data_IF_901771576871
#
_entry.id   IF_901771576871
#
_cell.length_a   1.000
_cell.length_b   1.000
_cell.length_c   1.000
_cell.angle_alpha   90.00
_cell.angle_beta   90.00
_cell.angle_gamma   90.00
#
_symmetry.space_group_name_H-M   'P 1'
#
loop_
_entity.id
_entity.type
_entity.pdbx_description
1 polymer ?
#
# COMPACT_ATOMS: atom_id res chain seq x y z
N UNK A 1 -7.54 -32.19 -21.10
CA UNK A 1 -7.85 -31.69 -19.92
C UNK A 1 -8.10 -30.06 -20.31
N UNK A 2 -9.27 -29.44 -20.33
CA UNK A 2 -9.71 -27.91 -20.27
C UNK A 2 -9.09 -27.52 -18.88
N UNK A 3 -8.04 -26.69 -18.69
CA UNK A 3 -7.39 -26.04 -18.03
C UNK A 3 -8.61 -24.63 -18.09
N UNK A 4 -9.14 -25.13 -17.06
CA UNK A 4 -10.21 -23.84 -16.41
C UNK A 4 -9.42 -22.69 -15.52
N UNK A 5 -8.97 -21.69 -16.68
CA UNK A 5 -8.05 -20.49 -15.85
C UNK A 5 -9.52 -20.25 -15.48
N UNK A 6 -9.45 -19.98 -13.96
CA UNK A 6 -10.79 -19.13 -13.06
C UNK A 6 -9.51 -17.79 -13.57
N UNK A 7 -11.02 -16.46 -13.47
CA UNK A 7 -10.62 -15.17 -13.63
C UNK A 7 -10.42 -14.80 -12.64
N UNK A 8 -8.84 -14.47 -12.42
CA UNK A 8 -8.74 -14.19 -10.68
C UNK A 8 -9.54 -12.49 -10.98
N UNK A 9 -10.30 -12.79 -9.99
CA UNK A 9 -11.28 -11.90 -9.50
C UNK A 9 -10.50 -10.29 -9.19
N UNK A 10 -11.08 -9.19 -9.80
CA UNK A 10 -10.37 -8.31 -9.64
C UNK A 10 -10.18 -7.86 -8.10
N UNK A 11 -10.07 -8.27 -7.18
CA UNK A 11 -11.02 -8.13 -5.97
C UNK A 11 -9.60 -8.63 -5.15
N UNK A 12 -8.63 -9.57 -5.57
CA UNK A 12 -7.88 -9.54 -4.81
C UNK A 12 -6.00 -9.52 -5.72
N UNK A 13 -6.49 -8.18 -6.67
CA UNK A 13 -5.24 -7.51 -7.52
C UNK A 13 -4.65 -6.71 -6.00
N UNK A 14 -3.32 -7.03 -6.99
CA UNK A 14 -1.98 -5.76 -5.90
C UNK A 14 -2.88 -4.46 -6.21
N UNK A 15 -3.55 -3.44 -7.21
CA UNK A 15 -3.79 -2.73 -7.35
C UNK A 15 -5.03 -2.31 -6.56
N UNK A 16 -5.92 -3.36 -6.86
CA UNK A 16 -6.92 -3.34 -5.84
C UNK A 16 -7.00 -3.42 -4.53
N UNK A 17 -5.98 -4.45 -3.38
CA UNK A 17 -5.93 -4.50 -2.12
C UNK A 17 -4.88 -3.12 -1.93
N UNK A 18 -4.33 -2.63 -2.75
CA UNK A 18 -3.91 -1.31 -2.30
C UNK A 18 -5.19 0.12 -2.29
N UNK A 19 -5.95 -0.04 -3.45
CA UNK A 19 -7.04 1.27 -3.10
C UNK A 19 -7.97 0.74 -1.64
N UNK A 20 -8.23 -0.55 -1.67
CA UNK A 20 -8.56 -0.72 -0.50
C UNK A 20 -8.51 -0.92 0.87
N UNK A 21 -6.96 -0.77 1.24
CA UNK A 21 -6.23 -0.61 2.42
C UNK A 21 -6.36 0.97 2.31
N UNK A 22 -6.26 1.99 1.31
CA UNK A 22 -6.02 3.06 1.42
C UNK A 22 -7.50 3.87 2.00
N UNK A 23 -8.51 3.84 1.18
CA UNK A 23 -9.72 3.85 1.77
C UNK A 23 -10.08 3.58 3.27
N UNK A 24 -9.89 2.32 3.51
CA UNK A 24 -9.79 1.72 4.58
C UNK A 24 -8.97 2.63 5.74
N UNK A 25 -7.75 2.88 5.25
CA UNK A 25 -7.45 3.83 6.44
C UNK A 25 -7.32 5.37 6.43
N UNK A 26 -8.55 5.64 5.32
CA UNK A 26 -9.59 6.98 5.39
C UNK A 26 -10.84 6.90 6.47
N UNK A 27 -11.47 5.59 6.40
CA UNK A 27 -12.36 5.28 7.38
C UNK A 27 -12.01 4.80 8.92
N UNK A 28 -10.95 4.97 9.03
CA UNK A 28 -10.47 4.92 10.41
C UNK A 28 -10.35 3.40 10.37
N UNK A 29 -9.72 2.41 10.33
CA UNK A 29 -9.42 1.01 9.82
C UNK A 29 -8.40 1.07 10.35
N UNK A 30 -7.71 0.02 11.06
CA UNK A 30 -6.76 0.16 11.96
C UNK A 30 -5.41 -0.07 11.32
N UNK A 31 -3.82 0.99 11.53
CA UNK A 31 -3.22 1.49 11.00
C UNK A 31 -2.23 0.14 10.87
N UNK A 32 -1.72 -0.15 11.66
CA UNK A 32 -1.09 -1.56 11.50
C UNK A 32 -1.23 -2.97 10.68
N UNK A 33 -2.96 -3.34 10.03
CA UNK A 33 -2.74 -4.13 9.48
C UNK A 33 -2.94 -3.44 7.96
N UNK A 34 -3.84 -1.72 8.03
CA UNK A 34 -4.17 -1.33 6.09
C UNK A 34 -2.37 -1.47 5.92
N UNK A 35 -1.13 -0.64 6.17
CA UNK A 35 -0.25 -0.16 6.21
C UNK A 35 0.75 -1.21 5.72
N UNK A 36 0.27 -2.18 6.71
CA UNK A 36 1.45 -3.48 6.41
C UNK A 36 0.81 -4.44 4.96
N UNK A 37 -0.67 -4.46 5.14
CA UNK A 37 -1.50 -4.56 3.47
C UNK A 37 -0.52 -4.17 2.75
N UNK A 38 -0.59 -2.30 2.73
CA UNK A 38 -0.49 -1.45 1.52
C UNK A 38 1.26 -1.92 1.21
N UNK A 39 1.90 -2.13 2.19
CA UNK A 39 2.84 -2.14 1.86
C UNK A 39 3.81 -3.79 1.21
N UNK A 40 3.07 -4.47 1.44
CA UNK A 40 2.87 -5.90 0.85
C UNK A 40 2.14 -6.06 -0.76
N UNK A 41 1.64 -5.38 -1.04
CA UNK A 41 1.44 -5.00 -2.32
C UNK A 41 2.05 -4.61 -3.21
N UNK A 42 3.49 -4.33 -3.32
CA UNK A 42 4.60 -4.17 -4.25
C UNK A 42 4.46 -3.46 -5.06
N UNK A 43 3.41 -2.39 -4.63
CA UNK A 43 3.24 -1.15 -5.37
C UNK A 43 3.57 0.29 -4.60
N UNK A 44 4.23 -0.13 -3.34
CA UNK A 44 4.97 0.93 -2.82
C UNK A 44 6.32 0.89 -3.14
N UNK A 45 7.16 2.16 -3.54
CA UNK A 45 8.64 2.04 -3.71
C UNK A 45 9.53 1.73 -2.72
N UNK A 46 8.96 0.61 -2.09
CA UNK A 46 9.73 0.30 -1.23
C UNK A 46 10.40 -1.47 -1.06
N UNK A 47 11.77 -1.65 -1.12
CA UNK A 47 12.64 -2.70 -1.15
C UNK A 47 12.07 -4.26 -0.23
N UNK A 48 12.57 -5.06 -0.54
CA UNK A 48 11.87 -6.39 0.45
C UNK A 48 12.39 -6.37 1.99
N UNK A 49 13.72 -5.27 1.82
CA UNK A 49 13.96 -5.36 2.92
C UNK A 49 13.39 -4.33 3.84
N UNK A 50 13.18 -3.52 3.30
CA UNK A 50 12.50 -2.98 4.13
C UNK A 50 10.82 -3.34 4.87
N UNK A 51 10.17 -3.70 3.57
CA UNK A 51 8.90 -4.48 4.17
C UNK A 51 9.01 -5.52 4.74
N UNK A 52 10.04 -5.81 5.02
CA UNK A 52 10.82 -7.33 5.87
C UNK A 52 10.19 -6.73 7.33
N UNK A 53 11.29 -5.18 7.58
CA UNK A 53 11.65 -5.04 8.13
C UNK A 53 9.89 -4.50 8.84
N UNK A 54 9.79 -3.52 7.69
CA UNK A 54 8.66 -2.90 8.57
C UNK A 54 7.39 -3.73 9.53
N UNK A 55 7.18 -5.26 8.63
CA UNK A 55 6.15 -6.35 8.88
C UNK A 55 7.10 -6.51 10.11
N UNK A 56 7.93 -7.03 10.84
CA UNK A 56 8.33 -7.41 11.80
C UNK A 56 8.41 -6.62 12.95
N UNK A 57 8.65 -5.05 12.64
CA UNK A 57 8.72 -4.31 13.49
C UNK A 57 6.96 -3.72 14.63
N UNK A 58 6.54 -3.81 12.95
CA UNK A 58 4.61 -3.98 12.95
C UNK A 58 4.08 -5.16 14.30
N UNK A 59 4.64 -6.44 13.89
CA UNK A 59 4.07 -7.94 14.42
C UNK A 59 4.86 -7.91 16.23
N UNK A 60 5.94 -7.00 16.43
CA UNK A 60 6.99 -7.65 17.18
C UNK A 60 6.30 -5.99 18.25
N UNK A 61 5.94 -4.79 18.21
CA UNK A 61 5.54 -4.02 18.75
C UNK A 61 4.43 -3.59 18.74
N UNK A 62 3.13 -3.95 17.67
CA UNK A 62 2.15 -3.64 17.64
C UNK A 62 1.71 -2.19 17.90
N UNK A 63 2.10 -1.54 16.35
CA UNK A 63 2.45 0.13 17.08
C UNK A 63 0.43 0.86 16.80
N UNK A 64 0.13 1.32 18.05
CA UNK A 64 -1.05 1.98 17.75
C UNK A 64 -0.98 2.92 16.65
N UNK A 65 -1.96 3.65 16.26
CA UNK A 65 -2.35 5.28 14.90
C UNK A 65 -1.03 6.37 15.87
N UNK A 66 -0.79 6.75 16.86
CA UNK A 66 0.16 7.90 17.62
C UNK A 66 1.56 7.11 16.95
N UNK A 67 1.85 5.82 17.79
CA UNK A 67 3.46 5.40 17.67
C UNK A 67 3.68 5.34 15.89
N UNK A 68 2.48 5.08 15.53
CA UNK A 68 2.96 4.55 13.58
C UNK A 68 3.19 6.13 13.15
N UNK A 69 2.83 7.15 13.66
CA UNK A 69 3.22 8.67 13.70
C UNK A 69 4.55 9.36 14.47
N UNK A 70 4.92 8.75 15.33
CA UNK A 70 6.11 8.45 15.73
C UNK A 70 7.21 7.97 15.21
N UNK A 71 8.48 8.11 15.38
CA UNK A 71 9.94 7.63 14.76
C UNK A 71 9.36 6.59 15.48
N UNK A 72 9.95 5.35 14.91
CA UNK A 72 10.78 3.66 15.36
C UNK A 72 12.09 3.87 15.79
N UNK A 73 11.80 3.75 17.01
CA UNK A 73 12.81 3.37 18.36
C UNK A 73 13.43 2.41 19.08
N UNK A 74 12.43 1.57 18.90
CA UNK A 74 12.88 0.47 19.84
C UNK A 74 13.11 -0.70 19.01
N UNK A 75 14.12 -1.31 19.50
CA UNK A 75 14.42 -3.09 19.55
C UNK A 75 14.27 -3.59 18.60
N UNK A 76 14.23 -3.73 16.94
CA UNK A 76 13.28 -4.77 16.30
C UNK A 76 13.24 -6.11 16.73
N UNK A 77 13.75 -6.67 17.44
CA UNK A 77 13.98 -7.83 17.80
C UNK A 77 13.00 -8.25 19.33
N UNK A 78 12.58 -6.87 20.31
CA UNK A 78 11.76 -7.18 21.28
C UNK A 78 12.28 -6.34 22.18
N UNK A 79 11.86 -7.14 23.03
CA UNK A 79 12.43 -6.94 24.86
C UNK A 79 13.58 -7.27 24.62
N UNK A 80 14.34 -6.87 25.35
CA UNK A 80 15.65 -7.07 25.83
C UNK A 80 16.78 -5.86 26.21
N UNK A 81 17.36 -6.54 26.89
CA UNK A 81 18.65 -5.55 27.99
C UNK A 81 19.95 -5.55 26.60
N UNK A 82 20.42 -6.18 25.62
CA UNK A 82 20.80 -6.06 24.65
C UNK A 82 21.19 -4.90 23.80
N UNK A 83 22.38 -4.22 23.73
CA UNK A 83 22.53 -3.44 22.99
C UNK A 83 22.16 -3.56 21.38
N UNK A 84 21.92 -2.77 20.47
CA UNK A 84 21.67 -3.07 19.03
C UNK A 84 22.52 -3.39 18.79
N UNK A 85 22.21 -4.33 17.60
CA UNK A 85 23.72 -4.63 16.94
C UNK A 85 23.74 -3.53 15.80
N UNK A 86 24.77 -4.06 15.27
CA UNK A 86 24.74 -3.29 13.70
C UNK A 86 23.52 -3.85 12.37
N UNK A 87 23.09 -4.61 12.37
CA UNK A 87 21.97 -5.29 11.69
C UNK A 87 20.72 -5.12 12.60
N UNK A 88 20.60 -5.06 13.61
CA UNK A 88 19.37 -4.11 14.38
C UNK A 88 19.38 -3.00 13.87
N UNK A 89 20.45 -2.03 13.89
CA UNK A 89 20.18 -0.28 13.62
C UNK A 89 19.78 -0.60 12.49
N UNK A 90 20.47 -1.53 11.35
CA UNK A 90 19.98 -1.45 9.65
C UNK A 90 18.29 -2.07 9.55
N UNK A 91 18.22 -2.70 10.41
CA UNK A 91 16.76 -3.01 9.95
C UNK A 91 15.59 -2.38 10.82
N UNK A 92 15.94 -1.43 11.84
CA UNK A 92 15.16 0.05 12.36
C UNK A 92 15.34 0.66 11.54
N UNK A 93 16.20 1.34 10.68
CA UNK A 93 16.45 2.15 9.71
C UNK A 93 15.36 2.01 8.62
N UNK A 94 15.58 0.90 8.31
CA UNK A 94 14.52 -0.27 7.31
C UNK A 94 12.88 0.38 7.63
N UNK A 95 12.85 -0.12 8.67
CA UNK A 95 11.23 0.19 8.98
C UNK A 95 10.98 1.29 9.16
N UNK A 96 11.42 2.39 9.53
CA UNK A 96 11.69 3.85 9.87
C UNK A 96 11.47 4.68 8.54
N UNK A 97 12.34 4.20 7.29
CA UNK A 97 12.23 4.63 6.32
C UNK A 97 10.84 4.05 5.45
N UNK A 98 10.54 2.85 5.76
CA UNK A 98 9.00 2.49 4.78
C UNK A 98 7.86 2.62 5.86
N UNK A 99 7.96 3.12 7.34
CA UNK A 99 7.08 3.75 7.87
C UNK A 99 6.70 5.45 7.81
N UNK A 100 7.78 5.91 7.41
CA UNK A 100 7.79 7.52 7.26
C UNK A 100 7.16 7.78 5.73
N UNK A 101 7.47 7.16 4.73
CA UNK A 101 6.58 7.07 3.29
C UNK A 101 5.70 6.59 3.51
N UNK A 102 5.15 5.72 3.64
CA UNK A 102 3.41 5.00 3.84
C UNK A 102 2.94 6.16 4.93
N UNK A 103 3.45 6.81 6.07
CA UNK A 103 2.54 7.26 6.53
C UNK A 103 2.60 8.75 6.25
N UNK A 104 3.32 9.49 5.55
CA UNK A 104 3.27 10.60 4.92
C UNK A 104 2.66 10.87 3.94
N UNK A 105 2.49 9.62 3.23
CA UNK A 105 1.66 9.61 2.05
C UNK A 105 0.01 9.50 2.66
N UNK A 106 -0.15 8.48 3.88
CA UNK A 106 -1.62 8.40 4.15
C UNK A 106 -1.72 9.76 4.76
N UNK A 107 -1.22 10.35 5.48
CA UNK A 107 -1.38 11.43 6.43
C UNK A 107 -2.09 12.77 4.98
N UNK A 108 -1.13 12.78 4.13
CA UNK A 108 -1.57 13.80 2.62
C UNK A 108 -2.42 13.31 2.60
N UNK A 109 -3.00 11.91 1.92
CA UNK A 109 -4.00 11.54 1.25
C UNK A 109 -5.64 12.17 2.64
N UNK A 110 -4.98 12.07 3.78
CA UNK A 110 -6.37 12.46 4.76
C UNK A 110 -6.64 14.03 4.37
N UNK A 111 -5.43 14.90 4.03
CA UNK A 111 -5.92 16.01 4.95
C UNK A 111 -6.52 16.69 3.49
N UNK A 112 -6.40 16.01 1.90
CA UNK A 112 -6.83 16.13 0.95
C UNK A 112 -8.42 15.86 1.04
N UNK A 113 -8.85 14.97 1.30
CA UNK A 113 -10.37 14.09 1.39
C UNK A 113 -11.15 14.70 2.29
N UNK A 114 -10.48 15.96 3.77
CA UNK A 114 -11.20 16.28 4.64
C UNK A 114 -12.52 16.63 4.14
N UNK A 115 -14.28 16.04 4.44
CA UNK A 115 -15.21 16.76 3.67
C UNK A 115 -15.55 16.49 2.24
N UNK A 116 -15.11 15.42 1.61
CA UNK A 116 -14.52 15.43 0.42
C UNK A 116 -15.95 14.45 -0.31
N UNK A 117 -16.58 15.06 -1.47
CA UNK A 117 -17.38 13.88 -2.43
C UNK A 117 -16.32 12.86 -2.86
N UNK A 118 -17.04 12.15 -3.46
CA UNK A 118 -16.35 11.00 -4.53
C UNK A 118 -14.89 11.34 -5.29
N UNK A 119 -15.59 12.60 -5.86
CA UNK A 119 -14.49 13.07 -6.66
C UNK A 119 -13.16 13.40 -6.40
N UNK A 120 -12.94 13.81 -4.98
CA UNK A 120 -11.97 14.23 -4.29
C UNK A 120 -11.27 13.15 -3.40
N UNK A 121 -12.14 12.07 -3.23
CA UNK A 121 -11.57 11.00 -2.94
C UNK A 121 -10.60 10.28 -3.95
N UNK A 122 -11.77 10.13 -4.96
CA UNK A 122 -11.12 9.32 -6.08
C UNK A 122 -9.51 9.68 -6.01
N UNK A 123 -9.44 11.06 -6.87
CA UNK A 123 -8.22 12.11 -6.97
C UNK A 123 -7.06 11.56 -5.90
N UNK A 124 -8.00 11.98 -4.72
CA UNK A 124 -6.98 12.01 -3.93
C UNK A 124 -6.08 10.54 -3.82
N UNK A 125 -6.61 9.59 -3.68
CA UNK A 125 -6.45 8.41 -3.72
C UNK A 125 -5.70 7.75 -4.44
N UNK A 126 -5.92 8.32 -6.12
CA UNK A 126 -4.83 8.29 -7.43
C UNK A 126 -3.67 8.97 -7.06
N UNK A 127 -3.29 9.72 -6.74
CA UNK A 127 -2.42 10.96 -6.43
C UNK A 127 -1.85 10.13 -5.01
N UNK A 128 -1.81 10.41 -4.25
CA UNK A 128 -1.35 8.59 -2.88
C UNK A 128 -0.71 7.74 -3.31
N UNK A 129 -1.46 6.85 -4.37
CA UNK A 129 -0.46 6.11 -5.11
C UNK A 129 0.47 6.35 -6.10
N UNK A 130 0.42 7.40 -6.50
CA UNK A 130 1.21 7.80 -7.12
C UNK A 130 2.65 8.56 -6.51
N UNK A 131 1.84 9.05 -5.32
CA UNK A 131 3.12 9.41 -4.21
C UNK A 131 3.94 8.81 -4.18
N UNK A 132 3.28 7.33 -3.76
CA UNK A 132 4.18 5.75 -3.02
C UNK A 132 5.02 5.40 -4.55
N UNK A 133 4.61 5.46 -5.46
CA UNK A 133 5.32 4.97 -6.81
C UNK A 133 5.21 4.09 -7.31
N UNK A 134 3.65 3.70 -7.43
CA UNK A 134 2.67 2.54 -7.55
C UNK A 134 2.60 2.52 -9.23
N UNK A 135 2.71 3.54 -10.20
CA UNK A 135 2.82 3.43 -11.72
C UNK A 135 4.16 2.94 -11.84
N UNK A 136 5.20 3.31 -11.28
CA UNK A 136 6.86 2.70 -11.37
C UNK A 136 6.88 0.95 -10.92
N UNK A 137 6.35 0.82 -9.85
CA UNK A 137 6.10 -0.51 -9.48
C UNK A 137 5.41 -1.43 -10.02
N UNK A 138 4.12 -0.95 -10.63
CA UNK A 138 3.55 -1.86 -11.38
C UNK A 138 4.24 -2.20 -12.55
N UNK A 139 4.82 -0.86 -13.33
CA UNK A 139 5.55 -1.10 -14.64
C UNK A 139 6.85 -2.27 -14.50
N UNK A 140 7.25 -1.84 -13.71
CA UNK A 140 8.18 -3.04 -13.00
C UNK A 140 7.67 -4.55 -12.69
N UNK A 141 6.65 -5.26 -12.28
CA UNK A 141 5.72 -5.98 -12.11
C UNK A 141 5.65 -6.59 -12.90
N UNK A 142 4.93 -5.82 -13.86
CA UNK A 142 4.42 -6.15 -15.56
C UNK A 142 5.49 -7.06 -16.16
N UNK A 143 6.95 -6.06 -16.08
CA UNK A 143 8.22 -6.66 -16.86
C UNK A 143 8.69 -7.91 -15.78
N UNK A 144 8.70 -8.24 -14.98
CA UNK A 144 8.72 -9.90 -14.12
C UNK A 144 7.72 -10.20 -14.65
N UNK A 145 6.35 -10.13 -14.22
CA UNK A 145 5.69 -11.04 -14.65
C UNK A 145 6.04 -12.07 -16.13
N UNK A 146 6.11 -11.12 -16.85
CA UNK A 146 6.77 -10.96 -18.38
C UNK A 146 7.57 -12.21 -18.66
N UNK A 147 8.94 -11.65 -17.99
CA UNK A 147 9.97 -12.80 -18.01
C UNK A 147 9.84 -13.82 -17.19
N UNK A 148 8.96 -13.90 -16.35
CA UNK A 148 9.00 -15.49 -15.48
C UNK A 148 7.42 -16.06 -16.17
N UNK A 149 6.46 -15.70 -16.77
CA UNK A 149 5.62 -16.34 -16.63
C UNK A 149 4.84 -16.41 -18.16
N UNK A 150 6.02 -15.37 -19.22
CA UNK A 150 5.13 -14.95 -20.49
C UNK A 150 3.89 -13.67 -20.68
N UNK A 151 3.97 -13.57 -21.48
CA UNK A 151 2.95 -12.15 -22.10
C UNK A 151 2.07 -12.51 -21.84
N UNK A 152 1.47 -13.04 -22.01
CA UNK A 152 -0.52 -13.54 -21.31
C UNK A 152 -0.50 -13.35 -20.12
N UNK A 153 0.18 -12.91 -19.01
CA UNK A 153 0.41 -13.02 -17.82
C UNK A 153 0.67 -11.57 -17.07
N UNK A 154 1.71 -11.29 -18.29
CA UNK A 154 2.18 -9.76 -17.84
C UNK A 154 0.86 -9.16 -18.17
N UNK A 155 0.14 -9.76 -19.52
CA UNK A 155 -1.29 -8.41 -20.39
C UNK A 155 -2.22 -8.53 -18.86
N UNK A 156 -2.86 -9.55 -18.20
CA UNK A 156 -3.40 -9.75 -17.44
C UNK A 156 -2.85 -8.72 -16.05
N UNK A 157 -2.01 -8.52 -15.80
CA UNK A 157 -1.19 -8.09 -14.50
C UNK A 157 -1.60 -6.24 -14.92
N UNK A 158 -1.12 -5.73 -16.30
CA UNK A 158 -1.49 -4.71 -16.98
C UNK A 158 -3.35 -4.28 -16.90
N UNK A 159 -3.71 -5.18 -17.09
CA UNK A 159 -5.58 -5.31 -17.11
C UNK A 159 -6.08 -4.51 -16.03
N UNK A 160 -5.55 -5.59 -15.23
CA UNK A 160 -5.88 -5.49 -14.02
C UNK A 160 -5.70 -3.93 -12.60
N UNK A 161 -4.46 -3.98 -13.32
CA UNK A 161 -3.89 -2.45 -12.85
C UNK A 161 -5.01 -0.80 -13.85
N UNK A 162 -5.23 -1.40 -14.86
CA UNK A 162 -5.93 -0.22 -16.11
C UNK A 162 -7.48 -0.58 -15.22
N UNK A 163 -7.82 -1.80 -15.18
CA UNK A 163 -9.24 -1.60 -14.59
C UNK A 163 -9.39 -0.96 -13.24
N UNK A 164 -8.61 -1.31 -12.34
CA UNK A 164 -8.70 0.05 -11.02
C UNK A 164 -8.39 1.33 -11.26
N UNK A 165 -7.80 1.62 -12.12
CA UNK A 165 -7.95 3.25 -12.16
C UNK A 165 -8.97 3.98 -13.10
N UNK A 166 -9.69 2.86 -14.06
CA UNK A 166 -10.34 3.14 -14.87
C UNK A 166 -11.45 3.37 -14.13
N UNK A 167 -11.78 2.52 -13.08
CA UNK A 167 -12.65 1.96 -11.79
C UNK A 167 -12.66 3.69 -10.54
N UNK A 168 -11.95 4.37 -10.32
CA UNK A 168 -11.43 5.31 -10.34
C UNK A 168 -11.82 6.78 -10.40
N UNK A 169 -11.89 6.71 -12.05
CA UNK A 169 -12.35 7.45 -12.80
C UNK A 169 -13.51 7.63 -12.82
N UNK A 170 -13.97 6.45 -13.40
CA UNK A 170 -15.49 6.22 -12.90
C UNK A 170 -16.41 6.70 -12.00
N UNK A 171 -15.62 6.58 -10.82
CA UNK A 171 -15.98 6.97 -9.50
C UNK A 171 -16.35 8.45 -9.13
N UNK A 172 -14.68 9.04 -9.70
CA UNK A 172 -14.81 9.95 -9.78
C UNK A 172 -16.23 10.86 -10.52
N UNK A 173 -16.34 10.20 -11.73
CA UNK A 173 -17.49 10.94 -12.93
C UNK A 173 -18.58 11.10 -12.52
N UNK A 174 -18.84 9.81 -12.33
CA UNK A 174 -20.52 9.23 -12.15
C UNK A 174 -21.07 9.57 -10.26
N UNK A 175 -19.96 9.59 -9.72
CA UNK A 175 -20.76 10.08 -8.07
C UNK A 175 -20.10 11.45 -7.35
N UNK A 176 -19.40 12.03 -8.39
CA UNK A 176 -18.25 13.30 -8.36
C UNK A 176 -19.23 13.99 -6.77
N UNK A 177 -20.54 14.55 -7.37
CA UNK A 177 -20.84 15.20 -6.45
C UNK A 177 -21.69 14.49 -5.11
N UNK A 178 -21.76 13.65 -5.16
CA UNK A 178 -22.48 13.56 -3.96
C UNK A 178 -21.30 13.11 -3.12
N UNK A 179 -21.76 13.38 -1.95
CA UNK A 179 -21.14 13.37 -0.38
C UNK A 179 -20.90 11.67 0.23
N UNK A 180 -19.64 11.43 -0.31
CA UNK A 180 -19.68 10.19 0.57
C UNK A 180 -19.06 10.12 1.82
N UNK A 181 -19.58 9.43 3.22
CA UNK A 181 -19.18 9.46 4.79
C UNK A 181 -18.13 8.53 4.58
N UNK A 182 -16.71 9.14 4.71
CA UNK A 182 -15.65 8.57 5.00
C UNK A 182 -15.52 8.26 6.58
#
# INVERSE_FOLDING_TARGET
PLDCDEPTTPEFSAPATAVRALLALLRGADMTEQLTVLAKTGLCALSEEQVCALENYAYTWSPNAAAWRAEFTKNPKGFGENELTDEDRQNLAWAEDARRKLVDAVDTLRGKVKGGNAEQISRAVYFCLKELGAEEQQAGLVEDIRAARGIPAAEEAAREWNVVMQLLDEMASLLGQQSVTV
#
